data_IF_566590434136
#
_entry.id   IF_566590434136
#
_cell.length_a   1.000
_cell.length_b   1.000
_cell.length_c   1.000
_cell.angle_alpha   90.00
_cell.angle_beta   90.00
_cell.angle_gamma   90.00
#
_symmetry.space_group_name_H-M   'P 1'
#
loop_
_entity.id
_entity.type
_entity.pdbx_description
1 polymer ?
#
# COMPACT_ATOMS: atom_id res chain seq x y z
N UNK A 1 -63.21 -23.84 4.23
CA UNK A 1 -61.61 -23.81 5.10
C UNK A 1 -60.66 -23.92 4.22
N UNK A 2 -60.62 -24.73 2.85
CA UNK A 2 -59.65 -24.83 1.67
C UNK A 2 -59.07 -23.24 1.43
N UNK A 3 -60.11 -22.27 0.94
CA UNK A 3 -59.81 -20.78 0.34
C UNK A 3 -59.39 -20.19 1.48
N UNK A 4 -59.13 -20.15 2.72
CA UNK A 4 -58.64 -19.38 3.81
C UNK A 4 -56.94 -19.70 3.95
N UNK A 5 -56.84 -21.06 3.25
CA UNK A 5 -55.50 -22.15 3.72
C UNK A 5 -54.74 -21.25 2.53
N UNK A 6 -55.42 -21.26 1.11
CA UNK A 6 -54.86 -20.73 0.04
C UNK A 6 -54.36 -19.12 0.26
N UNK A 7 -55.36 -18.35 0.93
CA UNK A 7 -55.17 -17.01 1.16
C UNK A 7 -54.18 -16.82 2.39
N UNK A 8 -53.87 -17.86 3.51
CA UNK A 8 -52.32 -17.75 4.17
C UNK A 8 -51.46 -18.12 3.50
N UNK A 9 -51.45 -19.21 2.61
CA UNK A 9 -50.03 -19.27 2.05
C UNK A 9 -49.57 -18.12 1.19
N UNK A 10 -50.46 -17.62 0.22
CA UNK A 10 -50.56 -16.23 -0.25
C UNK A 10 -49.85 -15.37 0.05
N UNK A 11 -50.30 -14.85 0.89
CA UNK A 11 -49.77 -13.66 2.22
C UNK A 11 -48.07 -13.92 3.08
N UNK A 12 -47.87 -15.27 3.17
CA UNK A 12 -46.78 -15.76 3.56
C UNK A 12 -45.56 -15.81 2.73
N UNK A 13 -45.89 -15.89 1.02
CA UNK A 13 -44.83 -15.72 0.04
C UNK A 13 -45.14 -14.57 -0.41
N UNK A 14 -45.21 -13.34 0.25
CA UNK A 14 -45.05 -12.00 -0.51
C UNK A 14 -44.34 -11.37 0.38
N UNK A 15 -44.17 -11.51 2.02
CA UNK A 15 -43.25 -10.96 3.13
C UNK A 15 -42.07 -11.81 3.28
N UNK A 16 -41.90 -12.60 2.16
CA UNK A 16 -40.23 -13.75 2.33
C UNK A 16 -38.78 -13.11 1.37
N UNK A 17 -38.98 -12.49 0.65
CA UNK A 17 -37.86 -11.97 -0.04
C UNK A 17 -37.83 -10.50 -0.52
N UNK A 18 -36.71 -9.71 0.92
CA UNK A 18 -36.01 -8.97 0.59
C UNK A 18 -35.11 -8.87 1.60
N UNK A 19 -34.22 -9.56 1.34
CA UNK A 19 -32.98 -9.45 2.22
C UNK A 19 -32.47 -8.42 1.77
N UNK A 20 -32.84 -7.42 1.53
CA UNK A 20 -32.31 -5.85 1.30
C UNK A 20 -30.95 -5.69 2.75
N UNK A 21 -29.85 -6.16 2.19
CA UNK A 21 -28.40 -6.14 2.66
C UNK A 21 -28.49 -4.46 2.77
N UNK A 22 -29.26 -4.12 4.06
CA UNK A 22 -29.04 -2.97 4.19
C UNK A 22 -27.72 -2.18 5.24
N UNK A 23 -26.29 -2.37 4.18
CA UNK A 23 -25.19 -1.82 4.75
C UNK A 23 -25.12 -0.39 4.67
N UNK A 24 -25.65 0.10 6.18
CA UNK A 24 -25.83 1.13 7.19
C UNK A 24 -24.21 1.50 7.20
N UNK A 25 -23.55 1.54 7.10
CA UNK A 25 -21.89 1.73 7.76
C UNK A 25 -21.41 2.54 6.43
N UNK A 26 -20.57 3.22 6.83
CA UNK A 26 -19.95 4.14 6.15
C UNK A 26 -18.87 3.54 5.24
N UNK A 27 -18.60 2.95 4.25
CA UNK A 27 -17.62 2.13 3.49
C UNK A 27 -16.43 3.28 3.13
N UNK A 28 -15.38 2.78 3.04
CA UNK A 28 -14.14 3.21 2.30
C UNK A 28 -13.77 2.02 1.15
N UNK A 29 -13.57 3.16 -0.10
CA UNK A 29 -12.87 2.60 -1.00
C UNK A 29 -11.11 2.60 -0.87
N UNK A 30 -10.31 2.05 -1.17
CA UNK A 30 -9.05 1.82 -0.70
C UNK A 30 -7.93 1.44 -1.92
N UNK A 31 -6.83 2.04 -2.60
CA UNK A 31 -6.11 1.88 -3.42
C UNK A 31 -4.65 1.83 -3.21
N UNK A 32 -4.10 0.67 -3.53
CA UNK A 32 -2.81 0.52 -3.29
C UNK A 32 -2.23 0.85 -4.63
N UNK A 33 -1.02 1.68 -4.37
CA UNK A 33 -0.06 2.03 -5.57
C UNK A 33 1.00 2.17 -5.17
N UNK A 34 2.12 2.62 -5.86
CA UNK A 34 3.91 2.98 -6.06
C UNK A 34 4.32 3.70 -6.22
N UNK A 35 4.75 4.58 -5.44
CA UNK A 35 5.73 5.87 -5.53
C UNK A 35 6.64 5.37 -5.85
N UNK A 36 7.56 6.09 -6.66
CA UNK A 36 8.55 6.57 -7.02
C UNK A 36 9.48 7.53 -6.94
N UNK A 37 10.49 7.17 -6.04
CA UNK A 37 11.56 8.88 -5.58
C UNK A 37 12.69 8.55 -5.68
N UNK A 38 13.37 9.77 -6.93
CA UNK A 38 15.11 9.25 -6.78
C UNK A 38 15.80 10.83 -6.38
N UNK A 39 16.63 10.09 -5.06
CA UNK A 39 17.76 10.70 -4.49
C UNK A 39 19.04 11.00 -5.13
N UNK A 40 19.77 11.74 -5.41
CA UNK A 40 21.04 12.06 -5.88
C UNK A 40 21.95 12.96 -5.37
N UNK A 41 23.15 12.26 -4.65
CA UNK A 41 24.20 12.79 -4.02
C UNK A 41 25.54 13.69 -4.63
N UNK A 42 25.64 14.03 -4.14
CA UNK A 42 27.33 14.55 -4.71
C UNK A 42 28.20 14.63 -3.32
N UNK A 43 28.89 13.59 -3.09
CA UNK A 43 29.78 13.23 -2.21
C UNK A 43 30.83 14.28 -1.81
N UNK A 44 31.08 15.32 -0.82
CA UNK A 44 31.44 16.11 -0.47
C UNK A 44 32.81 15.54 0.84
N UNK A 45 31.68 15.21 1.52
CA UNK A 45 32.03 14.23 3.08
C UNK A 45 31.60 13.21 3.20
N UNK A 46 32.33 12.22 3.39
CA UNK A 46 31.69 10.43 3.32
C UNK A 46 30.96 10.27 4.67
N UNK A 47 31.60 10.61 5.40
CA UNK A 47 31.07 10.46 7.09
C UNK A 47 29.59 11.52 7.38
N UNK A 48 29.21 12.68 6.85
CA UNK A 48 28.22 13.50 6.41
C UNK A 48 27.43 12.27 6.07
N UNK A 49 28.23 12.49 4.60
CA UNK A 49 26.97 11.47 3.50
C UNK A 49 26.14 10.58 3.95
N UNK A 50 27.15 9.59 4.97
CA UNK A 50 27.18 8.59 5.42
C UNK A 50 25.48 8.81 6.34
N UNK A 51 25.67 9.81 7.32
CA UNK A 51 25.04 9.33 8.47
C UNK A 51 23.28 10.73 7.54
N UNK A 52 22.92 11.44 6.55
CA UNK A 52 22.19 11.90 5.67
C UNK A 52 21.82 11.10 5.42
N UNK A 53 22.18 9.77 4.89
CA UNK A 53 21.84 8.57 4.17
C UNK A 53 21.10 7.31 4.94
N UNK A 54 21.87 7.73 6.29
CA UNK A 54 21.15 6.66 7.43
C UNK A 54 19.83 7.16 7.86
N UNK A 55 19.74 8.67 8.29
CA UNK A 55 18.30 9.17 8.49
C UNK A 55 17.58 9.22 6.86
N UNK A 56 17.90 9.40 6.20
CA UNK A 56 16.83 9.51 5.21
C UNK A 56 16.10 7.71 5.05
N UNK A 57 17.10 6.81 4.55
CA UNK A 57 16.47 5.25 4.80
C UNK A 57 15.73 5.01 5.95
N UNK A 58 16.15 5.68 7.71
CA UNK A 58 15.18 4.97 8.74
C UNK A 58 14.16 5.77 8.49
N UNK A 59 13.74 6.85 7.93
CA UNK A 59 12.23 7.74 7.68
C UNK A 59 11.80 7.20 6.87
N UNK A 60 12.09 6.44 5.29
CA UNK A 60 11.82 5.92 4.43
C UNK A 60 11.32 4.32 5.70
N UNK A 61 12.39 3.56 6.11
CA UNK A 61 11.57 2.07 6.77
C UNK A 61 10.57 2.81 7.88
N UNK A 62 10.50 3.80 8.55
CA UNK A 62 9.84 3.77 9.56
C UNK A 62 8.12 4.19 8.76
N UNK A 63 8.16 4.53 7.48
CA UNK A 63 7.01 5.12 7.00
C UNK A 63 6.20 3.87 6.12
N UNK A 64 7.17 2.59 5.48
CA UNK A 64 7.39 1.71 4.70
C UNK A 64 8.13 0.51 4.73
N UNK A 65 7.44 -0.36 5.16
CA UNK A 65 8.56 -1.51 5.65
C UNK A 65 8.75 -2.29 3.99
N UNK A 66 7.86 -1.97 3.12
CA UNK A 66 8.22 -2.61 2.11
C UNK A 66 8.56 -1.86 1.19
N UNK A 67 9.53 -0.72 1.27
CA UNK A 67 10.50 -0.07 0.40
C UNK A 67 11.22 -0.90 -0.36
N UNK A 68 11.78 -0.70 -1.77
CA UNK A 68 12.46 -1.03 -2.80
C UNK A 68 13.32 -0.10 -2.90
N UNK A 69 14.84 -0.72 -2.91
CA UNK A 69 15.40 0.44 -3.47
C UNK A 69 16.51 -0.33 -4.22
N UNK A 70 16.99 0.55 -5.83
CA UNK A 70 18.14 0.50 -6.52
C UNK A 70 18.62 1.89 -6.33
N UNK A 71 20.27 0.99 -6.08
CA UNK A 71 21.48 1.57 -5.68
C UNK A 71 22.32 1.84 -6.82
N UNK A 72 22.43 3.20 -7.45
CA UNK A 72 23.39 2.88 -8.61
C UNK A 72 24.59 4.22 -8.06
N UNK A 73 25.69 3.03 -8.09
CA UNK A 73 26.82 4.08 -6.98
C UNK A 73 28.11 3.76 -8.37
N UNK A 74 29.25 4.93 -8.13
CA UNK A 74 30.14 5.30 -9.28
C UNK A 74 31.37 4.27 -8.62
N UNK A 75 31.43 4.13 -6.49
CA UNK A 75 32.91 3.87 -6.78
C UNK A 75 32.22 2.38 -5.85
N UNK A 76 33.26 1.25 -5.64
CA UNK A 76 33.47 0.03 -4.83
C UNK A 76 33.16 0.63 -3.21
N UNK A 77 33.91 1.64 -2.87
CA UNK A 77 34.27 1.75 -1.57
C UNK A 77 32.50 2.69 -1.59
N UNK A 78 31.78 3.14 -1.92
CA UNK A 78 30.60 4.08 -1.94
C UNK A 78 29.46 2.90 -1.62
N UNK A 79 29.72 2.36 -2.68
CA UNK A 79 28.88 0.45 -2.13
C UNK A 79 28.96 -0.27 -1.15
N UNK A 80 30.00 -0.39 -0.24
CA UNK A 80 30.12 -0.82 0.98
C UNK A 80 29.90 0.27 1.87
N UNK A 81 29.92 1.35 1.46
CA UNK A 81 29.49 2.12 2.93
C UNK A 81 27.15 1.92 3.19
N UNK A 82 26.67 1.83 1.57
CA UNK A 82 25.33 1.73 1.62
C UNK A 82 25.03 0.27 2.06
N UNK A 83 25.75 -0.77 2.07
CA UNK A 83 25.61 -2.06 2.57
C UNK A 83 25.75 -2.19 3.93
N UNK A 84 26.53 -1.43 4.69
CA UNK A 84 26.62 -1.68 6.11
C UNK A 84 25.52 -0.93 6.64
N UNK A 85 24.94 0.43 6.28
CA UNK A 85 24.06 0.99 5.98
C UNK A 85 22.47 0.11 6.21
N UNK A 86 21.99 -1.09 4.81
CA UNK A 86 21.35 -1.84 4.67
C UNK A 86 21.16 -3.01 5.16
N UNK A 87 22.33 -3.22 5.96
CA UNK A 87 22.49 -4.45 6.63
C UNK A 87 21.97 -4.48 8.04
N UNK A 88 21.27 -3.09 8.53
CA UNK A 88 20.31 -2.81 9.34
C UNK A 88 18.99 -3.02 9.27
N UNK A 89 18.82 -3.10 8.00
CA UNK A 89 17.29 -3.29 7.75
C UNK A 89 17.44 -4.96 6.72
N UNK A 90 16.67 -5.70 7.36
CA UNK A 90 17.03 -7.30 6.80
C UNK A 90 15.74 -7.25 6.24
N UNK A 91 16.03 -7.97 4.62
CA UNK A 91 14.80 -8.76 3.72
C UNK A 91 14.22 -9.10 4.13
N UNK A 92 12.40 -8.68 4.14
CA UNK A 92 11.39 -9.37 4.43
C UNK A 92 11.45 -10.26 3.82
N UNK A 93 10.11 -11.44 4.36
CA UNK A 93 9.53 -12.72 3.87
C UNK A 93 8.89 -12.26 2.13
N UNK A 94 8.35 -11.02 2.43
CA UNK A 94 7.31 -10.50 0.82
C UNK A 94 8.48 -10.28 -0.55
N UNK A 95 9.15 -9.02 0.06
CA UNK A 95 10.15 -8.92 -0.71
C UNK A 95 12.18 -9.08 -0.36
N UNK A 96 12.49 -10.36 -0.38
CA UNK A 96 13.91 -11.11 -0.45
C UNK A 96 14.97 -10.16 -0.89
N UNK A 97 14.76 -9.35 -1.81
CA UNK A 97 15.49 -8.21 -2.87
C UNK A 97 14.99 -7.07 -2.87
N UNK A 98 15.51 -6.33 -1.71
CA UNK A 98 15.03 -5.27 -0.98
C UNK A 98 15.66 -4.31 -1.97
N UNK A 99 17.29 -4.54 -2.16
CA UNK A 99 17.91 -3.91 -2.19
C UNK A 99 18.73 -4.06 -3.85
N UNK A 100 18.73 -3.63 -4.35
CA UNK A 100 19.85 -3.73 -6.05
C UNK A 100 20.84 -2.91 -6.00
N UNK A 101 22.28 -3.14 -6.08
CA UNK A 101 23.24 -2.42 -5.83
C UNK A 101 23.69 -2.66 -7.73
N UNK A 102 23.71 -1.26 -8.54
CA UNK A 102 24.16 -1.66 -10.05
C UNK A 102 25.59 -0.51 -9.83
N UNK A 103 26.54 -0.75 -10.83
CA UNK A 103 27.80 0.00 -10.84
C UNK A 103 27.69 0.85 -11.50
N UNK A 104 27.74 2.29 -11.75
CA UNK A 104 27.05 3.34 -12.98
C UNK A 104 28.12 4.33 -13.01
N UNK A 105 29.51 4.01 -13.49
CA UNK A 105 30.17 5.17 -13.77
C UNK A 105 30.20 6.51 -14.23
N UNK A 106 29.06 6.37 -15.16
CA UNK A 106 28.52 7.19 -15.94
C UNK A 106 27.71 8.45 -15.57
N UNK A 107 27.02 7.74 -13.79
CA UNK A 107 26.09 8.73 -13.48
C UNK A 107 26.53 10.37 -13.79
N UNK A 108 25.48 11.21 -13.40
CA UNK A 108 25.99 12.46 -13.48
C UNK A 108 26.94 12.97 -11.61
N UNK A 109 25.83 12.24 -10.81
CA UNK A 109 26.70 12.33 -9.35
C UNK A 109 27.23 11.17 -8.38
N UNK A 110 27.84 11.14 -7.23
CA UNK A 110 28.45 10.14 -7.20
C UNK A 110 27.58 8.71 -6.28
N UNK A 111 26.47 9.20 -6.49
CA UNK A 111 25.16 8.42 -6.42
C UNK A 111 23.83 8.51 -6.40
N UNK A 112 23.49 7.36 -6.82
CA UNK A 112 22.07 7.60 -7.24
C UNK A 112 21.08 6.68 -6.11
N UNK A 113 19.49 6.45 -5.85
CA UNK A 113 19.02 6.05 -5.07
C UNK A 113 17.07 6.04 -5.67
N UNK A 114 17.08 5.14 -6.04
CA UNK A 114 15.81 4.82 -6.64
C UNK A 114 15.26 4.43 -5.37
N UNK A 115 14.37 4.97 -4.79
CA UNK A 115 13.16 3.83 -3.90
C UNK A 115 11.31 4.17 -4.63
N UNK A 116 11.03 2.94 -4.60
CA UNK A 116 9.49 2.37 -4.35
C UNK A 116 9.11 1.96 -3.15
N UNK A 117 8.11 3.04 -2.94
CA UNK A 117 7.22 2.85 -1.70
C UNK A 117 5.73 2.09 -2.30
N UNK A 118 5.48 1.22 -1.76
CA UNK A 118 4.02 0.98 -1.46
C UNK A 118 2.98 1.73 -1.05
N UNK A 119 2.13 2.89 -1.11
CA UNK A 119 1.43 3.57 -0.57
C UNK A 119 -0.37 3.01 -0.34
N UNK A 120 -0.87 3.22 0.23
CA UNK A 120 -2.72 2.91 0.93
C UNK A 120 -3.24 4.39 0.69
N UNK A 121 -4.07 4.51 -0.46
CA UNK A 121 -5.18 6.02 -0.51
C UNK A 121 -6.34 5.22 0.01
N UNK A 122 -7.00 6.14 1.21
CA UNK A 122 -8.73 5.47 1.17
C UNK A 122 -9.73 6.47 1.46
N UNK A 123 -10.46 6.42 0.24
CA UNK A 123 -11.57 7.69 0.66
C UNK A 123 -12.72 7.00 1.06
N UNK A 124 -13.63 7.74 1.90
CA UNK A 124 -15.15 7.42 2.18
C UNK A 124 -15.77 7.76 1.11
N UNK A 125 -16.54 6.42 1.13
CA UNK A 125 -17.35 6.46 0.12
C UNK A 125 -19.35 7.24 0.79
N UNK A 126 -19.86 7.23 -0.41
CA UNK A 126 -21.10 8.48 0.09
C UNK A 126 -21.98 7.26 1.05
N UNK A 127 -22.72 7.31 1.85
CA UNK A 127 -23.60 6.34 2.64
C UNK A 127 -24.89 5.76 1.72
N UNK A 128 -24.65 4.48 1.52
CA UNK A 128 -26.26 4.38 0.41
C UNK A 128 -27.34 4.57 1.05
N UNK A 129 -28.23 4.93 -0.23
CA UNK A 129 -29.12 5.99 0.17
C UNK A 129 -30.38 4.23 -0.65
N UNK A 130 -31.28 4.58 -0.03
CA UNK A 130 -32.68 3.56 -0.61
C UNK A 130 -33.50 4.30 -1.54
N UNK A 131 -33.81 3.33 -2.23
CA UNK A 131 -33.94 3.55 -3.82
C UNK A 131 -33.24 3.92 -5.15
N UNK A 132 -31.95 4.23 -4.76
CA UNK A 132 -31.03 4.16 -5.50
C UNK A 132 -30.50 3.81 -6.54
N UNK A 133 -30.48 3.32 -7.98
CA UNK A 133 -29.77 2.45 -8.31
C UNK A 133 -28.24 2.50 -8.71
N UNK A 134 -27.61 3.56 -8.48
CA UNK A 134 -26.56 3.84 -8.01
C UNK A 134 -25.29 3.21 -7.05
N UNK A 135 -25.32 1.93 -6.96
CA UNK A 135 -24.47 1.96 -5.41
C UNK A 135 -22.77 1.73 -5.82
N UNK A 136 -22.02 3.21 -5.41
CA UNK A 136 -20.80 2.98 -5.45
C UNK A 136 -19.99 1.45 -5.28
N UNK A 137 -19.54 0.71 -5.98
CA UNK A 137 -18.98 -0.31 -6.49
C UNK A 137 -17.43 -0.29 -5.91
N UNK A 138 -17.08 -1.58 -5.07
CA UNK A 138 -15.84 -1.57 -4.40
C UNK A 138 -15.55 -0.85 -3.40
N UNK A 139 -17.12 -0.33 -2.49
CA UNK A 139 -16.95 0.32 -1.16
C UNK A 139 -16.78 -0.68 0.38
N UNK A 140 -15.99 -0.74 0.69
CA UNK A 140 -15.95 -1.75 1.75
C UNK A 140 -16.21 -1.32 3.57
N UNK A 141 -16.77 -1.87 4.39
CA UNK A 141 -17.56 -0.96 5.44
C UNK A 141 -16.19 -1.00 6.53
N UNK A 142 -15.11 -2.04 6.08
CA UNK A 142 -14.35 -1.97 7.52
C UNK A 142 -12.60 -1.24 7.06
N UNK A 143 -12.88 0.44 6.55
CA UNK A 143 -12.02 1.10 6.20
C UNK A 143 -10.22 1.04 7.68
N UNK A 144 -10.60 1.19 8.61
CA UNK A 144 -10.21 0.78 10.21
C UNK A 144 -8.96 -0.36 9.60
N UNK A 145 -9.35 -1.40 9.86
CA UNK A 145 -8.48 -2.52 8.92
C UNK A 145 -7.70 -2.46 8.31
N UNK A 146 -7.67 -1.45 7.57
CA UNK A 146 -7.56 -1.51 5.76
C UNK A 146 -5.64 -0.92 6.52
N UNK A 147 -5.78 0.53 7.28
CA UNK A 147 -5.04 1.25 8.04
C UNK A 147 -3.86 0.08 8.43
N UNK A 148 -4.03 -0.57 9.73
CA UNK A 148 -3.17 -1.47 10.66
C UNK A 148 -2.94 -2.59 9.48
N UNK A 149 -2.94 -2.69 8.43
CA UNK A 149 -1.86 -4.02 7.39
C UNK A 149 -0.60 -3.58 7.68
N UNK A 150 0.49 -4.21 7.65
CA UNK A 150 1.81 -3.93 7.98
C UNK A 150 2.51 -4.05 6.27
N UNK A 151 1.57 -4.76 5.55
CA UNK A 151 2.13 -5.19 4.54
C UNK A 151 0.88 -4.74 3.60
N UNK A 152 0.99 -3.38 2.41
CA UNK A 152 -0.22 -2.45 2.08
C UNK A 152 -0.01 -3.94 0.22
N UNK A 153 1.23 -4.33 0.31
CA UNK A 153 0.62 -5.11 -0.89
C UNK A 153 -0.27 -6.21 -0.97
N UNK A 154 -0.11 -6.54 0.36
CA UNK A 154 -1.04 -7.95 0.47
C UNK A 154 -2.56 -7.37 0.62
N UNK A 155 -3.33 -6.37 0.54
CA UNK A 155 -4.17 -5.67 0.29
C UNK A 155 -4.67 -6.09 -1.13
N UNK A 156 -5.88 -6.58 -1.46
CA UNK A 156 -6.69 -6.60 -2.77
C UNK A 156 -6.66 -5.46 -3.90
N UNK A 157 -6.15 -5.25 -4.94
CA UNK A 157 -6.11 -4.43 -5.30
C UNK A 157 -4.96 -3.79 -6.39
N UNK A 158 -3.75 -4.78 -6.20
CA UNK A 158 -2.39 -4.76 -7.20
C UNK A 158 -3.26 -4.68 -8.80
N UNK A 159 -3.61 -4.27 -9.56
CA UNK A 159 -3.43 -4.57 -11.09
C UNK A 159 -2.21 -4.03 -11.62
#
# INVERSE_FOLDING_TARGET
>A
MKKLLLMALFTTSLLGCTSEQYFVGQGSEALVYKEHHNFEFAMKNRGETAKQLKGLIQDIESMNKEATYVVDYKSPRTKQMLQAIFEQYPSHLIAPQRVTYRSAQLLPTDLNIQVTLTRLKTQECKPAQIHVRLRQQDCFAESLRLKQVAYKSRLVGEQ
#
